data_IF_959892112443
#
_entry.id   IF_959892112443
#
_cell.length_a   1.000
_cell.length_b   1.000
_cell.length_c   1.000
_cell.angle_alpha   90.00
_cell.angle_beta   90.00
_cell.angle_gamma   90.00
#
_symmetry.space_group_name_H-M   'P 1'
#
loop_
_entity.id
_entity.type
_entity.pdbx_description
1 polymer ?
#
# COMPACT_ATOMS: atom_id res chain seq x y z
N UNK A 1 -4.00 -6.84 55.95
CA UNK A 1 -2.48 -6.67 54.98
C UNK A 1 -2.30 -7.51 54.20
N UNK A 2 -2.41 -7.52 52.70
CA UNK A 2 -2.89 -8.47 51.75
C UNK A 2 -1.19 -9.00 51.35
N UNK A 3 -0.85 -10.04 51.02
CA UNK A 3 0.63 -10.71 51.07
C UNK A 3 0.39 -10.45 49.33
N UNK A 4 1.02 -10.00 48.71
CA UNK A 4 1.11 -10.32 47.12
C UNK A 4 2.17 -11.26 46.99
N UNK A 5 2.13 -12.64 46.34
CA UNK A 5 2.50 -13.41 46.32
C UNK A 5 4.02 -13.43 44.79
N UNK A 6 4.93 -12.98 45.15
CA UNK A 6 6.39 -13.11 44.46
C UNK A 6 6.54 -14.61 43.94
N UNK A 7 5.85 -15.11 43.27
CA UNK A 7 6.18 -15.80 42.36
C UNK A 7 7.56 -15.93 41.20
N UNK A 8 8.74 -15.93 41.14
CA UNK A 8 9.64 -15.82 40.79
C UNK A 8 9.32 -16.40 39.16
N UNK A 9 10.40 -16.11 38.17
CA UNK A 9 10.09 -16.63 36.37
C UNK A 9 10.98 -17.87 36.89
N UNK A 10 10.67 -19.05 36.44
CA UNK A 10 11.49 -20.40 35.93
C UNK A 10 12.33 -19.95 34.67
N UNK A 11 13.69 -20.71 34.79
CA UNK A 11 15.00 -20.64 33.44
C UNK A 11 14.22 -21.47 32.40
N UNK A 12 13.43 -21.99 32.31
CA UNK A 12 12.89 -22.69 31.16
C UNK A 12 11.87 -22.38 31.06
N UNK A 13 10.94 -21.56 31.63
CA UNK A 13 10.12 -20.07 30.65
C UNK A 13 10.38 -19.50 30.00
N UNK A 14 12.03 -18.71 30.47
CA UNK A 14 12.68 -18.00 29.70
C UNK A 14 13.54 -18.74 28.38
N UNK A 15 13.47 -19.88 28.50
CA UNK A 15 13.94 -20.86 27.25
C UNK A 15 13.07 -20.99 26.11
N UNK A 16 11.72 -21.24 26.82
CA UNK A 16 10.80 -21.49 25.59
C UNK A 16 10.33 -20.12 25.15
N UNK A 17 10.14 -19.16 25.77
CA UNK A 17 9.39 -17.64 25.62
C UNK A 17 10.97 -17.01 24.38
N UNK A 18 12.08 -17.13 24.38
CA UNK A 18 13.19 -17.25 23.26
C UNK A 18 13.13 -18.16 21.93
N UNK A 19 12.87 -19.68 22.73
CA UNK A 19 12.70 -20.20 21.57
C UNK A 19 11.66 -19.89 20.49
N UNK A 20 9.95 -19.25 21.09
CA UNK A 20 9.17 -19.29 20.49
C UNK A 20 9.71 -17.71 19.49
N UNK A 21 10.24 -16.66 19.97
CA UNK A 21 10.82 -15.67 19.47
C UNK A 21 11.55 -15.38 18.57
N UNK A 22 12.59 -16.74 18.41
CA UNK A 22 13.09 -17.20 17.51
C UNK A 22 12.58 -17.52 16.08
N UNK A 23 12.01 -18.38 16.27
CA UNK A 23 11.06 -19.00 15.62
C UNK A 23 10.38 -17.73 14.41
N UNK A 24 9.46 -17.19 15.16
CA UNK A 24 8.53 -15.76 14.84
C UNK A 24 9.47 -15.31 14.68
N UNK A 25 10.68 -14.68 14.94
CA UNK A 25 11.88 -13.74 14.28
C UNK A 25 11.97 -14.49 12.64
N UNK A 26 12.23 -15.64 12.38
CA UNK A 26 13.02 -16.26 11.27
C UNK A 26 12.03 -16.40 10.43
N UNK A 27 10.77 -16.33 10.31
CA UNK A 27 9.38 -16.53 9.67
C UNK A 27 8.95 -14.94 9.34
N UNK A 28 9.02 -14.10 10.48
CA UNK A 28 8.07 -13.01 10.30
C UNK A 28 9.07 -11.87 9.39
N UNK A 29 10.17 -11.74 9.55
CA UNK A 29 11.34 -11.01 9.08
C UNK A 29 11.36 -11.28 7.51
N UNK A 30 11.91 -12.28 6.89
CA UNK A 30 11.87 -12.19 5.66
C UNK A 30 10.42 -12.39 5.09
N UNK A 31 9.22 -12.70 5.45
CA UNK A 31 7.97 -12.16 4.70
C UNK A 31 8.22 -10.91 5.02
N UNK A 32 8.26 -10.18 5.85
CA UNK A 32 8.22 -8.91 6.05
C UNK A 32 8.62 -7.76 4.83
N UNK A 33 10.01 -8.35 4.53
CA UNK A 33 10.76 -7.89 3.31
C UNK A 33 10.30 -8.39 2.09
N UNK A 34 9.91 -9.71 2.03
CA UNK A 34 9.76 -9.84 0.61
C UNK A 34 7.96 -9.20 0.34
N UNK A 35 7.36 -8.63 1.23
CA UNK A 35 5.74 -8.17 1.30
C UNK A 35 6.27 -6.49 0.48
N UNK A 36 7.13 -6.01 0.65
CA UNK A 36 6.80 -4.42 0.86
C UNK A 36 7.19 -4.22 -0.79
N UNK A 37 8.10 -4.64 -1.53
CA UNK A 37 8.43 -4.21 -2.18
C UNK A 37 7.31 -5.14 -3.61
N UNK A 38 7.03 -6.17 -3.45
CA UNK A 38 6.08 -6.60 -4.44
C UNK A 38 4.84 -5.36 -3.97
N UNK A 39 4.43 -4.92 -2.93
CA UNK A 39 3.39 -4.09 -2.68
C UNK A 39 3.43 -2.58 -3.19
N UNK A 40 5.01 -2.54 -3.39
CA UNK A 40 5.06 -1.30 -3.98
C UNK A 40 4.72 -1.20 -5.31
N UNK A 41 5.39 -2.32 -6.06
CA UNK A 41 4.80 -3.10 -7.39
C UNK A 41 3.31 -2.99 -7.50
N UNK A 42 3.19 -3.85 -6.78
CA UNK A 42 1.00 -3.90 -7.05
C UNK A 42 0.83 -2.36 -7.18
N UNK A 43 1.13 -1.42 -6.11
CA UNK A 43 0.76 -0.02 -6.22
C UNK A 43 1.00 1.11 -7.32
N UNK A 44 2.36 1.21 -7.65
CA UNK A 44 2.69 1.40 -8.85
C UNK A 44 1.66 1.10 -10.28
N UNK A 45 1.42 -0.33 -10.68
CA UNK A 45 0.90 -0.86 -11.60
C UNK A 45 -0.98 -0.73 -11.32
N UNK A 46 -1.29 -0.75 -10.18
CA UNK A 46 -2.73 0.19 -9.47
C UNK A 46 -2.74 1.49 -10.11
N UNK A 47 -1.60 2.66 -10.04
CA UNK A 47 -1.61 3.87 -10.57
C UNK A 47 -2.25 4.42 -11.72
N UNK A 48 -0.83 3.42 -12.42
CA UNK A 48 -1.09 3.25 -14.01
C UNK A 48 -2.40 2.99 -14.46
N UNK A 49 -3.04 1.66 -14.03
CA UNK A 49 -4.16 1.13 -14.26
C UNK A 49 -5.46 2.33 -14.18
N UNK A 50 -5.40 3.15 -12.57
CA UNK A 50 -6.63 4.15 -12.59
C UNK A 50 -6.00 5.05 -13.39
N UNK A 51 -5.25 5.69 -13.43
CA UNK A 51 -4.76 6.76 -14.56
C UNK A 51 -5.22 6.03 -16.82
N UNK A 52 -5.20 5.27 -16.32
CA UNK A 52 -5.67 4.62 -17.66
C UNK A 52 -7.05 3.94 -17.70
N UNK A 53 -7.91 3.76 -17.33
CA UNK A 53 -9.48 3.51 -16.91
C UNK A 53 -9.98 5.50 -17.09
N UNK A 54 -9.15 6.12 -16.13
CA UNK A 54 -9.68 7.82 -16.15
C UNK A 54 -9.48 8.62 -17.49
N UNK A 55 -8.90 8.30 -18.22
CA UNK A 55 -8.49 8.31 -19.94
C UNK A 55 -9.50 7.56 -20.75
N UNK A 56 -9.73 6.33 -20.50
CA UNK A 56 -10.34 6.06 -21.39
C UNK A 56 -11.77 5.93 -21.17
N UNK A 57 -12.55 6.44 -19.76
CA UNK A 57 -13.89 7.22 -19.71
C UNK A 57 -14.14 8.11 -20.33
N UNK A 58 -12.96 9.78 -20.28
CA UNK A 58 -12.85 10.88 -20.79
C UNK A 58 -13.04 10.82 -22.10
N UNK A 59 -12.53 9.23 -22.73
CA UNK A 59 -12.14 9.59 -24.31
C UNK A 59 -13.55 9.09 -24.88
N UNK A 60 -14.21 7.82 -23.97
CA UNK A 60 -15.19 7.65 -24.29
C UNK A 60 -16.51 8.87 -24.28
N UNK A 61 -16.35 9.66 -23.22
CA UNK A 61 -16.80 10.93 -23.11
C UNK A 61 -17.22 11.61 -23.98
N UNK A 62 -15.82 12.48 -24.71
CA UNK A 62 -15.46 12.71 -25.71
C UNK A 62 -16.21 12.03 -27.20
N UNK A 63 -16.11 11.07 -27.52
CA UNK A 63 -16.88 10.21 -28.31
C UNK A 63 -18.27 10.92 -28.20
N UNK A 64 -19.13 10.75 -27.31
CA UNK A 64 -20.38 10.92 -27.28
C UNK A 64 -20.85 12.12 -27.37
N UNK A 65 -19.73 13.55 -26.98
CA UNK A 65 -20.14 14.86 -27.63
C UNK A 65 -19.27 15.18 -28.20
N UNK A 66 -18.21 14.71 -29.33
CA UNK A 66 -17.91 15.22 -30.04
C UNK A 66 -17.63 14.59 -31.39
N UNK A 67 -18.22 12.43 -31.08
CA UNK A 67 -18.01 11.67 -32.06
C UNK A 67 -16.92 11.75 -32.53
N UNK A 68 -15.90 11.99 -31.87
CA UNK A 68 -14.39 11.45 -32.03
C UNK A 68 -13.96 11.57 -30.79
N UNK A 69 -12.96 10.22 -30.40
CA UNK A 69 -12.07 10.02 -29.07
C UNK A 69 -10.62 11.16 -29.13
N UNK A 70 -10.86 11.95 -28.02
CA UNK A 70 -9.55 12.53 -27.36
C UNK A 70 -9.61 12.48 -26.48
N UNK A 71 -8.15 12.63 -25.78
CA UNK A 71 -7.54 12.88 -24.72
C UNK A 71 -7.13 14.42 -24.01
N UNK A 72 -7.36 14.60 -23.07
CA UNK A 72 -6.84 16.18 -22.54
C UNK A 72 -5.32 15.94 -22.54
N UNK A 73 -4.67 17.23 -22.61
CA UNK A 73 -3.53 17.46 -22.78
C UNK A 73 -2.67 17.07 -21.48
N UNK A 74 -3.36 17.27 -20.45
CA UNK A 74 -2.96 16.98 -19.17
C UNK A 74 -3.55 15.32 -18.62
N UNK A 75 -3.27 14.51 -17.99
CA UNK A 75 -3.73 13.04 -17.94
C UNK A 75 -4.11 13.14 -17.12
N UNK A 76 -4.04 13.94 -15.60
CA UNK A 76 -4.79 13.75 -14.39
C UNK A 76 -5.95 14.45 -14.40
N UNK A 77 -6.10 15.49 -15.78
CA UNK A 77 -7.51 16.12 -15.90
C UNK A 77 -8.83 15.19 -15.70
N UNK A 78 -8.20 14.29 -16.70
CA UNK A 78 -9.68 12.84 -16.64
C UNK A 78 -9.94 11.80 -15.38
N UNK A 79 -8.86 12.42 -14.11
CA UNK A 79 -9.56 11.77 -12.88
C UNK A 79 -10.17 12.40 -11.83
N UNK A 80 -11.00 11.62 -11.08
CA UNK A 80 -11.71 12.58 -10.24
C UNK A 80 -11.23 13.43 -9.05
N UNK A 81 -9.77 12.46 -9.16
CA UNK A 81 -8.74 12.93 -8.14
C UNK A 81 -7.18 12.99 -8.64
N UNK A 82 -6.56 13.68 -8.28
CA UNK A 82 -5.44 13.94 -8.73
C UNK A 82 -4.27 13.30 -7.79
N UNK A 83 -3.05 13.31 -7.96
CA UNK A 83 -2.01 12.02 -7.32
C UNK A 83 -1.81 12.95 -6.20
N UNK A 84 -1.36 12.48 -5.27
CA UNK A 84 -0.73 13.30 -4.28
C UNK A 84 0.57 14.15 -4.45
N UNK A 85 0.35 14.92 -3.66
CA UNK A 85 1.45 16.24 -4.07
C UNK A 85 1.54 16.83 -5.81
N UNK A 86 0.56 16.12 -6.77
CA UNK A 86 0.48 16.87 -7.66
C UNK A 86 -0.32 18.26 -8.02
N UNK A 87 0.38 19.21 -8.32
CA UNK A 87 0.10 20.73 -8.15
C UNK A 87 0.21 21.17 -9.68
N UNK A 88 -0.98 21.37 -10.64
CA UNK A 88 -1.31 22.03 -11.50
C UNK A 88 -0.23 23.11 -12.36
N UNK A 89 0.04 24.47 -10.89
CA UNK A 89 0.13 25.11 -11.12
C UNK A 89 2.07 25.18 -10.87
N UNK A 90 2.33 24.44 -10.85
CA UNK A 90 4.12 24.17 -10.75
C UNK A 90 4.99 24.14 -11.64
N UNK A 91 5.29 25.28 -11.52
CA UNK A 91 6.65 25.57 -12.80
C UNK A 91 7.71 25.03 -13.13
#
# INVERSE_FOLDING_TARGET
MIKLKNNGFTLIELIIVTIILAILAAVAIPKYLKSVTQVEEAIENKIISNITIGLENYAMEQMMLNGRRTWPTNPFDALDTPPIGYDPDYV
#
